data_IF_820366984324
#
_entry.id   IF_820366984324
#
_cell.length_a   1.000
_cell.length_b   1.000
_cell.length_c   1.000
_cell.angle_alpha   90.00
_cell.angle_beta   90.00
_cell.angle_gamma   90.00
#
_symmetry.space_group_name_H-M   'P 1'
#
loop_
_entity.id
_entity.type
_entity.pdbx_description
1 polymer ?
#
# COMPACT_ATOMS: atom_id res chain seq x y z
N UNK A 1 6.67 -24.52 4.47
CA UNK A 1 7.70 -23.47 3.71
C UNK A 1 6.76 -22.00 3.48
N UNK A 2 7.30 -20.86 4.27
CA UNK A 2 7.07 -19.94 3.59
C UNK A 2 7.49 -19.50 2.89
N UNK A 3 6.55 -18.94 1.93
CA UNK A 3 6.98 -19.10 0.30
C UNK A 3 7.63 -17.41 0.20
N UNK A 4 8.75 -16.71 0.68
CA UNK A 4 9.25 -15.41 0.90
C UNK A 4 9.62 -15.42 -0.71
N UNK A 5 9.03 -14.20 -1.48
CA UNK A 5 9.50 -13.32 -2.61
C UNK A 5 10.24 -12.41 -2.26
N UNK A 6 11.75 -13.08 -3.25
CA UNK A 6 12.97 -12.47 -3.35
C UNK A 6 13.05 -11.19 -4.07
N UNK A 7 14.17 -10.48 -3.50
CA UNK A 7 14.04 -9.29 -4.96
C UNK A 7 14.11 -9.13 -6.01
N UNK A 8 14.51 -9.79 -7.34
CA UNK A 8 14.05 -10.88 -8.61
C UNK A 8 13.13 -10.72 -8.72
N UNK A 9 12.54 -12.06 -8.35
CA UNK A 9 10.97 -12.69 -8.48
C UNK A 9 10.24 -11.42 -8.20
N UNK A 10 10.39 -10.88 -6.94
CA UNK A 10 9.28 -9.54 -6.93
C UNK A 10 9.53 -8.18 -7.65
N UNK A 11 10.38 -8.45 -8.58
CA UNK A 11 10.74 -7.30 -9.51
C UNK A 11 9.67 -7.76 -10.84
N UNK A 12 9.64 -9.13 -11.49
CA UNK A 12 8.91 -9.88 -12.14
C UNK A 12 7.71 -9.54 -11.95
N UNK A 13 7.53 -9.86 -10.60
CA UNK A 13 6.05 -9.64 -10.00
C UNK A 13 5.48 -8.30 -10.44
N UNK A 14 5.74 -7.40 -9.69
CA UNK A 14 5.83 -5.87 -10.37
C UNK A 14 5.60 -5.41 -11.56
N UNK A 15 6.35 -5.75 -12.38
CA UNK A 15 6.38 -5.36 -14.30
C UNK A 15 4.92 -6.52 -14.76
N UNK A 16 4.39 -7.43 -14.15
CA UNK A 16 3.25 -8.14 -14.58
C UNK A 16 1.81 -7.05 -13.77
N UNK A 17 2.15 -7.08 -12.80
CA UNK A 17 0.76 -5.79 -11.88
C UNK A 17 1.11 -4.78 -12.92
N UNK A 18 1.99 -4.32 -12.99
CA UNK A 18 2.14 -2.61 -13.70
C UNK A 18 1.69 -3.06 -15.07
N UNK A 19 2.44 -4.25 -15.70
CA UNK A 19 1.56 -4.28 -17.73
C UNK A 19 0.01 -4.30 -17.60
N UNK A 20 -0.34 -5.15 -16.46
CA UNK A 20 -1.94 -5.77 -16.05
C UNK A 20 -2.53 -3.96 -16.17
N UNK A 21 -1.83 -3.46 -15.51
CA UNK A 21 -2.49 -1.70 -15.38
C UNK A 21 -2.71 -1.00 -16.71
N UNK A 22 -1.46 -1.23 -17.08
CA UNK A 22 -1.18 0.13 -18.43
C UNK A 22 -2.20 -1.20 -19.40
N UNK A 23 -2.37 -2.07 -19.44
CA UNK A 23 -3.75 -2.60 -21.07
C UNK A 23 -5.01 -2.31 -20.19
N UNK A 24 -5.23 -2.52 -18.92
CA UNK A 24 -6.54 -1.70 -18.36
C UNK A 24 -6.81 -0.41 -18.39
N UNK A 25 -5.66 0.42 -18.38
CA UNK A 25 -5.88 2.17 -18.33
C UNK A 25 -5.52 2.46 -20.00
N UNK A 26 -5.33 1.93 -20.94
CA UNK A 26 -5.69 1.65 -22.44
C UNK A 26 -6.72 1.41 -22.98
N UNK A 27 -7.54 0.25 -22.17
CA UNK A 27 -8.36 -0.36 -22.83
C UNK A 27 -9.79 0.35 -21.81
N UNK A 28 -10.19 1.29 -21.86
CA UNK A 28 -11.48 2.15 -20.85
C UNK A 28 -12.79 1.32 -20.93
N UNK A 29 -13.32 0.69 -22.19
CA UNK A 29 -14.16 -0.06 -22.77
C UNK A 29 -14.41 -1.52 -22.20
N UNK A 30 -12.74 -1.98 -21.98
CA UNK A 30 -13.19 -3.44 -20.33
C UNK A 30 -13.36 -2.81 -19.16
N UNK A 31 -13.64 -1.50 -18.75
CA UNK A 31 -14.75 -1.45 -17.61
C UNK A 31 -15.67 -0.38 -18.30
N UNK A 32 -16.83 -1.29 -19.10
CA UNK A 32 -17.97 0.05 -19.37
C UNK A 32 -18.05 1.17 -18.95
N UNK A 33 -17.55 2.10 -18.74
CA UNK A 33 -17.58 3.32 -18.20
C UNK A 33 -17.58 3.84 -16.66
N UNK A 34 -17.02 3.01 -16.02
CA UNK A 34 -17.09 2.22 -14.73
C UNK A 34 -15.82 2.46 -14.71
N UNK A 35 -15.40 3.37 -13.27
CA UNK A 35 -13.79 3.08 -12.69
C UNK A 35 -13.89 2.46 -12.13
N UNK A 36 -12.66 1.38 -11.87
CA UNK A 36 -12.38 0.57 -11.06
C UNK A 36 -12.68 0.65 -9.36
N UNK A 37 -13.60 -0.35 -9.10
CA UNK A 37 -13.75 -0.11 -7.57
C UNK A 37 -12.74 -0.09 -7.09
N UNK A 38 -12.60 0.45 -5.50
CA UNK A 38 -11.43 0.17 -4.96
C UNK A 38 -11.30 -1.14 -4.48
N UNK A 39 -12.69 -2.16 -4.32
CA UNK A 39 -12.08 -3.68 -4.27
C UNK A 39 -11.34 -4.13 -5.29
N UNK A 40 -11.93 -4.12 -6.75
CA UNK A 40 -10.85 -4.07 -7.76
C UNK A 40 -9.35 -3.60 -7.77
N UNK A 41 -9.37 -2.22 -7.72
CA UNK A 41 -7.73 -1.84 -7.25
C UNK A 41 -6.86 -2.52 -6.41
N UNK A 42 -7.89 -2.58 -4.98
CA UNK A 42 -7.14 -3.71 -4.09
C UNK A 42 -6.90 -4.80 -4.55
N UNK A 43 -7.91 -5.96 -4.97
CA UNK A 43 -7.40 -7.30 -4.99
C UNK A 43 -6.86 -7.35 -6.15
N UNK A 44 -6.93 -6.15 -7.32
CA UNK A 44 -6.28 -6.96 -9.07
C UNK A 44 -5.09 -6.27 -8.66
N UNK A 45 -4.28 -5.48 -7.82
CA UNK A 45 -2.96 -4.56 -8.53
C UNK A 45 -2.40 -4.37 -6.93
N UNK A 46 -2.88 -3.91 -5.80
CA UNK A 46 -2.57 -3.48 -4.84
C UNK A 46 -1.61 -4.36 -3.60
N UNK A 47 -2.93 -5.59 -3.38
CA UNK A 47 -2.19 -6.98 -3.20
C UNK A 47 -1.22 -7.47 -3.54
N UNK A 48 -1.34 -7.84 -4.69
CA UNK A 48 -0.48 -8.45 -5.85
C UNK A 48 0.98 -7.42 -5.35
N UNK A 49 1.19 -5.75 -5.77
CA UNK A 49 2.23 -5.19 -5.54
C UNK A 49 2.70 -5.77 -4.16
N UNK A 50 1.73 -5.36 -2.99
CA UNK A 50 3.15 -6.03 -1.45
C UNK A 50 3.02 -7.32 -1.86
N UNK A 51 2.37 -8.38 -2.01
CA UNK A 51 2.80 -9.68 -2.12
C UNK A 51 4.53 -9.59 -2.90
N UNK A 52 4.58 -8.80 -4.05
CA UNK A 52 5.63 -8.93 -4.87
C UNK A 52 6.52 -7.86 -3.70
N UNK A 53 6.50 -7.33 -2.58
CA UNK A 53 7.12 -6.50 -2.48
C UNK A 53 7.10 -7.31 -1.04
N UNK A 54 7.35 -8.94 -0.76
CA UNK A 54 7.45 -9.74 0.41
C UNK A 54 6.83 -9.82 0.96
N UNK A 55 5.43 -8.99 1.23
CA UNK A 55 4.36 -9.17 2.16
C UNK A 55 3.63 -10.37 2.07
N UNK A 56 3.08 -11.53 2.65
CA UNK A 56 3.00 -12.63 2.74
C UNK A 56 1.09 -11.88 3.03
N UNK A 57 0.64 -11.35 2.14
CA UNK A 57 -1.02 -10.93 1.91
C UNK A 57 -1.98 -11.95 2.40
N UNK A 58 -1.88 -13.31 1.86
CA UNK A 58 -2.87 -14.43 2.18
C UNK A 58 -2.52 -15.12 3.54
N UNK A 59 -1.55 -14.79 4.49
CA UNK A 59 -1.33 -15.43 5.53
C UNK A 59 -2.33 -14.94 6.30
N UNK A 60 -3.07 -15.97 7.51
CA UNK A 60 -4.06 -15.59 8.26
C UNK A 60 -3.42 -15.96 10.01
N UNK A 61 -3.04 -14.85 10.33
CA UNK A 61 -2.09 -15.04 12.26
C UNK A 61 -2.67 -13.89 12.59
N UNK A 62 -3.20 -13.62 13.99
CA UNK A 62 -3.39 -13.02 14.93
C UNK A 62 -2.20 -11.75 14.84
N UNK A 63 -1.31 -11.87 14.14
CA UNK A 63 -0.50 -10.07 14.03
C UNK A 63 0.49 -10.37 12.43
N UNK A 64 -0.53 -11.15 11.41
CA UNK A 64 0.04 -10.79 10.43
C UNK A 64 -0.84 -9.79 9.10
N UNK A 65 -0.76 -9.59 7.89
CA UNK A 65 -1.37 -9.02 7.14
C UNK A 65 -3.08 -9.19 6.98
N UNK A 66 -3.73 -7.42 7.05
CA UNK A 66 -5.29 -8.15 7.31
C UNK A 66 -5.94 -6.66 6.18
N UNK A 67 -6.54 -7.83 5.42
CA UNK A 67 -7.34 -6.73 4.47
C UNK A 67 -8.77 -6.56 5.09
N UNK A 68 -9.36 -5.33 5.53
CA UNK A 68 -10.98 -4.72 6.19
C UNK A 68 -11.67 -4.53 4.69
N UNK A 69 -12.94 -4.99 5.20
CA UNK A 69 -13.65 -5.22 4.47
C UNK A 69 -14.35 -3.48 4.65
N UNK A 70 -15.01 -2.77 3.85
CA UNK A 70 -15.73 -1.31 4.21
C UNK A 70 -16.99 -1.57 5.28
N UNK A 71 -17.94 -2.64 5.11
CA UNK A 71 -18.61 -2.97 6.19
C UNK A 71 -18.27 -3.28 7.89
N UNK A 72 -16.89 -3.66 7.42
CA UNK A 72 -16.48 -4.01 8.88
C UNK A 72 -15.55 -2.36 9.30
N UNK A 73 -15.32 -1.99 8.86
CA UNK A 73 -14.87 -0.61 9.12
C UNK A 73 -15.76 0.75 9.55
N UNK A 74 -16.98 0.77 9.07
CA UNK A 74 -18.29 1.41 9.57
C UNK A 74 -18.52 1.01 10.31
N UNK A 75 -19.19 -0.16 10.82
CA UNK A 75 -19.66 -1.16 12.07
C UNK A 75 -18.31 -1.07 13.38
N UNK A 76 -17.34 -0.91 13.03
CA UNK A 76 -16.01 -1.15 14.50
C UNK A 76 -16.78 0.16 15.22
N UNK A 77 -17.00 -0.21 16.05
CA UNK A 77 -16.94 0.67 17.52
C UNK A 77 -15.09 1.37 17.92
N UNK A 78 -14.56 0.59 17.38
CA UNK A 78 -12.37 1.11 17.04
C UNK A 78 -12.72 2.41 17.10
N UNK A 79 -12.68 3.83 17.73
CA UNK A 79 -12.67 5.27 17.71
C UNK A 79 -12.00 5.80 17.13
N UNK A 80 -10.99 5.09 16.28
CA UNK A 80 -9.50 5.82 15.11
C UNK A 80 -10.33 5.47 14.31
N UNK A 81 -11.21 4.48 13.68
CA UNK A 81 -11.77 3.61 12.29
C UNK A 81 -10.13 2.83 11.87
N UNK A 82 -10.49 1.99 11.08
CA UNK A 82 -9.10 1.08 10.26
C UNK A 82 -8.64 1.47 9.07
N UNK A 83 -7.84 0.70 8.43
CA UNK A 83 -6.79 1.20 7.45
C UNK A 83 -7.68 0.15 6.09
N UNK A 84 -7.85 0.28 5.08
CA UNK A 84 -8.18 -0.60 3.83
C UNK A 84 -7.03 -1.59 4.00
N UNK A 85 -6.46 -1.92 4.09
CA UNK A 85 -5.42 -3.04 4.25
C UNK A 85 -3.90 -2.42 5.52
N UNK A 86 -4.21 -3.77 6.20
CA UNK A 86 -3.15 -4.00 7.53
C UNK A 86 -1.70 -4.78 7.15
N UNK A 87 -0.51 -4.21 6.88
CA UNK A 87 0.61 -5.01 7.16
C UNK A 87 1.70 -4.81 7.94
N UNK A 88 1.42 -6.36 8.62
CA UNK A 88 2.37 -6.25 9.86
C UNK A 88 3.07 -7.48 10.03
N UNK A 89 4.19 -7.13 10.23
CA UNK A 89 5.31 -8.48 10.84
C UNK A 89 6.53 -7.79 11.67
N UNK A 90 7.23 -8.58 11.64
CA UNK A 90 8.46 -8.36 12.85
C UNK A 90 9.27 -7.29 12.21
N UNK A 91 9.11 -6.99 11.04
CA UNK A 91 9.73 -5.61 9.86
C UNK A 91 9.30 -4.32 10.54
N UNK A 92 8.20 -4.53 10.77
CA UNK A 92 7.38 -3.44 10.96
C UNK A 92 5.46 -3.29 10.44
N UNK A 93 5.05 -2.29 11.20
CA UNK A 93 3.23 -2.26 10.64
C UNK A 93 3.38 -0.90 9.19
N UNK A 94 2.81 -1.02 8.31
CA UNK A 94 2.79 -0.66 6.88
C UNK A 94 1.25 -0.58 7.08
N UNK A 95 0.27 0.66 7.03
CA UNK A 95 -1.19 0.98 6.90
C UNK A 95 -1.17 1.34 5.47
N UNK A 96 -2.52 1.05 4.60
CA UNK A 96 -2.79 1.55 3.26
C UNK A 96 -3.79 1.76 3.38
N UNK A 97 -4.33 2.83 2.70
CA UNK A 97 -5.91 3.30 2.45
C UNK A 97 -6.03 3.42 0.63
N UNK A 98 -6.68 2.56 0.12
CA UNK A 98 -6.92 2.33 -1.09
C UNK A 98 -8.04 3.11 -1.92
N UNK A 99 -7.80 3.90 -2.68
CA UNK A 99 -8.62 5.38 -2.86
C UNK A 99 -9.50 5.31 -4.47
N UNK A 100 -10.52 5.52 -5.40
CA UNK A 100 -10.65 5.92 -6.92
C UNK A 100 -9.45 6.32 -6.92
N UNK A 101 -8.94 6.88 -8.28
CA UNK A 101 -8.05 7.90 -8.85
C UNK A 101 -8.53 9.24 -8.60
N UNK A 102 -9.95 9.61 -8.69
CA UNK A 102 -10.89 10.58 -8.36
C UNK A 102 -10.85 11.39 -6.98
N UNK A 103 -10.42 10.07 -6.49
CA UNK A 103 -10.55 10.28 -4.45
C UNK A 103 -9.50 10.20 -3.74
N UNK A 104 -8.55 10.61 -4.50
CA UNK A 104 -7.45 10.44 -3.53
C UNK A 104 -6.63 11.87 -2.51
N UNK A 105 -7.65 12.81 -3.01
CA UNK A 105 -7.55 13.99 -1.90
C UNK A 105 -8.23 13.90 -1.34
N UNK A 106 -9.23 13.38 -0.85
CA UNK A 106 -9.78 13.02 0.50
C UNK A 106 -9.37 12.23 1.40
N UNK A 107 -8.43 11.21 0.67
CA UNK A 107 -7.92 9.96 1.81
C UNK A 107 -6.90 10.75 2.63
N UNK A 108 -6.51 12.11 2.05
CA UNK A 108 -5.12 12.76 3.50
C UNK A 108 -5.69 13.24 4.93
N UNK A 109 -7.13 13.65 4.50
CA UNK A 109 -7.36 13.74 6.29
C UNK A 109 -7.66 12.32 6.78
N UNK A 110 -7.90 10.83 6.16
CA UNK A 110 -7.92 10.17 6.92
C UNK A 110 -6.50 9.62 7.96
N UNK A 111 -5.58 10.20 7.32
CA UNK A 111 -4.00 9.39 7.72
C UNK A 111 -3.80 9.98 9.21
N UNK A 112 -4.18 11.24 9.66
CA UNK A 112 -3.75 11.52 11.01
C UNK A 112 -4.24 10.67 12.03
N UNK A 113 -4.93 9.54 12.17
CA UNK A 113 -5.38 8.59 13.18
C UNK A 113 -4.50 7.53 13.25
N UNK A 114 -3.28 7.56 12.10
CA UNK A 114 -2.48 6.02 11.69
C UNK A 114 -0.81 5.98 13.04
N UNK A 115 -1.26 6.77 13.80
CA UNK A 115 -0.18 7.53 14.56
C UNK A 115 1.00 5.97 14.79
N UNK A 116 0.29 4.87 14.99
CA UNK A 116 1.14 3.97 15.46
C UNK A 116 1.68 3.17 13.83
N UNK A 117 1.33 3.17 12.87
CA UNK A 117 1.74 2.63 11.88
C UNK A 117 3.62 3.13 11.81
N UNK A 118 4.58 2.53 10.95
CA UNK A 118 6.12 2.74 10.46
C UNK A 118 5.96 3.37 9.21
N UNK A 119 4.57 3.60 8.39
CA UNK A 119 4.44 4.02 7.59
C UNK A 119 3.28 3.89 7.06
N UNK A 120 2.73 5.24 6.48
CA UNK A 120 0.96 4.83 6.11
C UNK A 120 1.21 5.08 4.73
N UNK A 121 0.57 4.29 3.84
CA UNK A 121 0.51 4.46 2.20
C UNK A 121 -0.97 5.15 1.38
N UNK A 122 -0.96 5.66 0.81
CA UNK A 122 -2.38 6.21 0.21
C UNK A 122 -2.03 6.04 -1.01
N UNK A 123 -3.20 5.32 -1.88
CA UNK A 123 -2.69 5.05 -3.45
C UNK A 123 -4.29 4.78 -3.90
N UNK A 124 -3.98 5.17 -5.32
CA UNK A 124 -5.24 4.71 -6.14
C UNK A 124 -4.49 3.48 -7.21
N UNK A 125 -3.67 2.65 -6.93
CA UNK A 125 -2.48 2.14 -7.75
C UNK A 125 -1.87 3.25 -9.03
N UNK A 126 -2.84 3.91 -9.80
CA UNK A 126 -2.19 4.42 -10.58
C UNK A 126 -0.96 5.80 -9.98
N UNK A 127 -1.43 6.47 -8.74
CA UNK A 127 -0.46 6.80 -7.32
C UNK A 127 -0.37 6.28 -6.29
N UNK A 128 0.34 6.33 -5.74
CA UNK A 128 1.20 5.83 -4.70
C UNK A 128 1.67 6.99 -3.97
N UNK A 129 1.72 7.40 -2.80
CA UNK A 129 2.40 8.53 -1.80
C UNK A 129 2.05 7.99 -0.74
N UNK A 130 3.78 8.01 0.49
CA UNK A 130 4.09 7.48 1.42
C UNK A 130 4.37 8.55 2.15
N UNK A 131 3.60 8.32 3.26
CA UNK A 131 3.46 9.25 4.80
C UNK A 131 4.06 9.10 6.03
N UNK A 132 4.57 9.77 6.87
CA UNK A 132 4.95 9.19 8.28
C UNK A 132 3.74 10.26 9.02
N UNK A 133 3.68 9.90 10.26
CA UNK A 133 2.61 10.64 10.87
C UNK A 133 4.18 12.04 11.58
N UNK A 134 4.09 12.88 11.64
CA UNK A 134 4.83 13.50 12.09
C UNK A 134 4.30 14.47 13.48
N UNK A 135 4.86 15.39 14.23
CA UNK A 135 4.55 15.88 15.10
C UNK A 135 3.31 16.80 14.96
N UNK A 136 2.36 16.54 15.54
CA UNK A 136 1.43 17.44 15.81
C UNK A 136 0.18 16.10 15.04
N UNK A 137 0.46 15.00 14.57
CA UNK A 137 -0.21 13.89 14.17
C UNK A 137 -0.73 14.35 12.71
N UNK A 138 0.12 15.43 12.00
CA UNK A 138 0.07 15.42 10.66
C UNK A 138 0.33 14.55 9.75
N UNK A 139 0.26 13.95 8.50
CA UNK A 139 0.74 13.59 7.61
C UNK A 139 2.12 14.24 7.16
N UNK A 140 3.30 13.57 6.96
CA UNK A 140 4.39 14.25 6.51
C UNK A 140 4.98 13.46 4.88
N UNK A 141 4.37 13.99 3.97
CA UNK A 141 4.79 12.64 2.53
C UNK A 141 6.65 12.87 2.55
N UNK A 142 6.87 11.79 2.50
CA UNK A 142 7.83 11.17 1.93
C UNK A 142 8.30 10.85 0.78
N UNK A 143 7.63 10.43 0.03
CA UNK A 143 7.52 9.89 -1.27
C UNK A 143 6.79 9.43 -2.16
N UNK A 144 6.29 9.75 -3.93
CA UNK A 144 5.33 9.95 -4.43
C UNK A 144 5.78 9.05 -5.88
N UNK A 145 5.12 7.75 -6.51
CA UNK A 145 5.45 7.24 -7.19
C UNK A 145 4.36 7.02 -8.02
N UNK A 146 4.64 7.38 -9.47
CA UNK A 146 3.29 6.52 -10.41
C UNK A 146 3.25 5.10 -10.56
N UNK A 147 2.57 4.61 -11.06
CA UNK A 147 2.07 3.31 -11.33
C UNK A 147 3.26 2.67 -12.22
N UNK A 148 3.95 3.49 -13.12
CA UNK A 148 5.26 3.36 -14.07
C UNK A 148 6.77 2.93 -13.08
N UNK A 149 6.68 3.95 -12.34
CA UNK A 149 7.58 4.19 -11.31
C UNK A 149 8.04 3.05 -10.40
N UNK A 150 7.12 1.80 -10.35
CA UNK A 150 6.85 0.87 -9.33
C UNK A 150 8.04 -0.28 -9.92
N UNK A 151 8.12 -0.36 -11.63
CA UNK A 151 9.09 -1.07 -12.32
C UNK A 151 10.70 0.14 -12.61
N UNK A 152 10.47 0.68 -12.91
CA UNK A 152 11.58 1.60 -13.41
C UNK A 152 12.31 2.16 -12.49
N UNK A 153 11.61 2.54 -11.18
CA UNK A 153 12.68 3.19 -9.48
C UNK A 153 11.97 1.60 -8.73
N UNK A 154 12.36 0.66 -9.26
CA UNK A 154 12.03 -0.24 -8.37
C UNK A 154 12.73 -0.87 -6.72
N UNK A 155 13.98 -0.64 -7.29
CA UNK A 155 15.00 -0.38 -6.05
C UNK A 155 14.48 0.45 -4.78
N UNK A 156 14.09 1.69 -5.19
CA UNK A 156 13.71 2.57 -4.56
C UNK A 156 12.88 2.19 -3.42
N UNK A 157 11.43 1.94 -4.37
CA UNK A 157 10.12 1.39 -3.90
C UNK A 157 10.34 0.07 -2.99
N UNK A 158 11.10 -1.18 -3.27
CA UNK A 158 11.56 -2.37 -3.09
C UNK A 158 12.45 -1.34 -1.25
N UNK A 159 13.25 -0.49 -1.35
CA UNK A 159 13.96 -0.41 -0.15
C UNK A 159 13.47 0.36 1.30
N UNK A 160 11.79 1.24 0.77
CA UNK A 160 10.93 1.60 1.57
C UNK A 160 9.66 0.66 1.77
N UNK A 161 9.17 0.40 0.61
CA UNK A 161 8.16 -0.63 1.12
C UNK A 161 8.03 -2.19 1.38
N UNK A 162 9.53 -2.86 1.14
CA UNK A 162 9.72 -4.32 1.52
C UNK A 162 9.52 -4.80 2.59
N UNK A 163 8.79 -5.92 2.82
CA UNK A 163 8.91 -6.68 4.33
C UNK A 163 10.35 -7.17 4.34
N UNK A 164 11.86 -6.64 4.43
CA UNK A 164 13.11 -6.95 4.46
C UNK A 164 13.73 -5.93 5.74
N UNK A 165 14.75 -6.37 6.17
CA UNK A 165 15.50 -5.86 6.98
C UNK A 165 15.84 -4.03 6.74
N UNK A 166 15.90 -4.07 5.24
CA UNK A 166 16.54 -2.78 4.75
C UNK A 166 15.09 -1.73 4.39
N UNK A 167 13.75 -2.26 4.19
CA UNK A 167 12.74 -1.76 4.15
C UNK A 167 12.72 -1.12 5.84
N UNK A 168 12.46 -1.88 6.47
CA UNK A 168 12.54 -1.58 8.25
C UNK A 168 13.51 -0.38 8.72
N UNK A 169 14.36 -0.77 8.30
CA UNK A 169 15.81 0.32 8.47
C UNK A 169 15.51 2.13 7.59
N UNK A 170 14.90 1.96 6.59
CA UNK A 170 14.69 2.85 5.89
C UNK A 170 13.10 3.85 6.32
N UNK A 171 12.31 2.80 6.59
CA UNK A 171 11.08 3.64 7.58
C UNK A 171 10.92 4.21 8.48
N UNK A 172 12.33 3.36 9.32
CA UNK A 172 12.76 3.75 11.19
C UNK A 172 13.44 5.13 10.70
N UNK A 173 14.00 5.38 9.47
CA UNK A 173 14.42 6.50 9.02
C UNK A 173 14.17 8.00 9.27
N UNK A 174 12.98 7.30 8.35
CA UNK A 174 11.81 8.54 7.95
C UNK A 174 11.14 8.67 9.13
N UNK A 175 10.88 8.14 10.45
CA UNK A 175 10.32 8.36 11.77
C UNK A 175 11.12 9.09 12.24
N UNK A 176 12.90 8.87 12.15
CA UNK A 176 13.96 10.07 13.01
C UNK A 176 13.54 11.49 12.82
N UNK A 177 13.40 11.36 11.20
CA UNK A 177 13.37 12.88 10.94
C UNK A 177 12.18 13.45 10.63
N UNK A 178 11.29 13.01 11.97
CA UNK A 178 10.29 14.32 12.67
C UNK A 178 10.34 15.71 13.14
#
# INVERSE_FOLDING_TARGET
>A
MEKMVGKTQGKQMIRTVVNRYKFVNRNPFLIQNRYLSEQDITTKFVLPLFEALNWNVYEITENGPEVHEKAFREKSDVGKGLPDITLKSKNGTIFVEVKRPKDISSGRKNLQRYVDADLVVLTTFEELRIYTVCKNDEPCNRREFNFEQYYTDFEKLWNILSNSEKGKATRAAFKATR
#
